data_IF_044179428016
#
_entry.id   IF_044179428016
#
_cell.length_a   1.000
_cell.length_b   1.000
_cell.length_c   1.000
_cell.angle_alpha   90.00
_cell.angle_beta   90.00
_cell.angle_gamma   90.00
#
_symmetry.space_group_name_H-M   'P 1'
#
loop_
_entity.id
_entity.type
_entity.pdbx_description
1 polymer ?
#
# COMPACT_ATOMS: atom_id res chain seq x y z
N UNK A 1 -15.79 6.35 -17.06
CA UNK A 1 -14.61 5.63 -16.07
C UNK A 1 -13.24 5.70 -17.23
N UNK A 2 -12.30 5.81 -17.18
CA UNK A 2 -11.18 5.12 -18.16
C UNK A 2 -10.77 4.33 -17.54
N UNK A 3 -9.80 3.07 -18.49
CA UNK A 3 -9.07 1.99 -17.88
C UNK A 3 -7.57 1.69 -18.71
N UNK A 4 -6.94 0.84 -17.65
CA UNK A 4 -5.74 0.74 -18.51
C UNK A 4 -5.79 -1.02 -18.34
N UNK A 5 -4.14 -0.99 -19.17
CA UNK A 5 -3.90 -2.45 -19.43
C UNK A 5 -3.94 -3.40 -18.13
N UNK A 6 -3.75 -4.50 -17.88
CA UNK A 6 -2.66 -5.52 -16.87
C UNK A 6 -1.87 -5.96 -18.12
N UNK A 7 -0.82 -7.12 -17.40
CA UNK A 7 -0.33 -7.62 -18.11
C UNK A 7 -0.04 -8.51 -19.43
N UNK A 8 -1.81 -8.99 -19.36
CA UNK A 8 -2.36 -10.00 -20.07
C UNK A 8 -3.06 -8.78 -21.39
N UNK A 9 -3.12 -7.94 -20.95
CA UNK A 9 -3.96 -7.01 -21.91
C UNK A 9 -5.54 -6.31 -21.60
N UNK A 10 -5.75 -7.18 -20.74
CA UNK A 10 -7.30 -7.05 -20.19
C UNK A 10 -7.78 -5.10 -19.54
N UNK A 11 -8.61 -4.70 -19.40
CA UNK A 11 -9.03 -3.48 -19.28
C UNK A 11 -9.35 -3.48 -17.92
N UNK A 12 -8.88 -2.91 -17.06
CA UNK A 12 -8.49 -2.79 -15.27
C UNK A 12 -9.05 -1.02 -15.31
N UNK A 13 -10.11 -0.76 -14.77
CA UNK A 13 -10.70 0.64 -14.31
C UNK A 13 -9.68 1.32 -13.63
N UNK A 14 -9.27 2.60 -13.65
CA UNK A 14 -7.71 3.48 -12.92
C UNK A 14 -8.13 3.75 -11.64
N UNK A 15 -9.41 3.65 -11.30
CA UNK A 15 -10.47 3.71 -9.93
C UNK A 15 -10.51 2.51 -9.81
N UNK A 16 -9.90 1.58 -8.39
CA UNK A 16 -10.38 -0.07 -7.81
C UNK A 16 -10.97 0.28 -6.57
N UNK A 17 -12.19 0.11 -6.32
CA UNK A 17 -13.20 -0.19 -5.16
C UNK A 17 -12.41 -0.97 -3.99
N UNK A 18 -11.38 -0.10 -2.85
CA UNK A 18 -10.60 -0.75 -1.99
C UNK A 18 -11.42 -1.22 -0.70
N UNK A 19 -11.93 -2.68 -0.51
CA UNK A 19 -12.92 -3.44 0.06
C UNK A 19 -12.86 -3.41 1.81
N UNK A 20 -12.12 -2.01 1.98
CA UNK A 20 -11.26 -2.63 3.83
C UNK A 20 -11.81 -1.61 4.50
N UNK A 21 -12.76 -0.47 3.81
CA UNK A 21 -13.38 0.50 4.55
C UNK A 21 -14.63 0.85 4.81
N UNK A 22 -15.06 -0.37 4.66
CA UNK A 22 -16.78 -0.32 4.43
C UNK A 22 -17.41 0.33 6.70
N UNK A 23 -18.39 0.78 5.99
CA UNK A 23 -19.24 1.57 7.14
C UNK A 23 -19.38 0.00 7.79
N UNK A 24 -19.45 0.32 8.94
CA UNK A 24 -20.30 -0.75 10.01
C UNK A 24 -21.49 -0.27 10.72
N UNK A 25 -22.35 -1.36 11.32
CA UNK A 25 -23.33 -1.53 11.56
C UNK A 25 -23.61 -2.39 12.87
N UNK A 26 -23.75 -2.75 14.16
CA UNK A 26 -23.87 -3.50 15.31
C UNK A 26 -22.60 -4.15 15.00
N UNK A 27 -20.96 -3.63 14.83
CA UNK A 27 -19.62 -4.55 14.97
C UNK A 27 -19.75 -4.98 13.55
N UNK A 28 -20.85 -5.23 12.49
CA UNK A 28 -20.60 -6.23 11.21
C UNK A 28 -20.42 -5.09 10.31
N UNK A 29 -19.94 -5.69 9.50
CA UNK A 29 -20.37 -4.72 7.91
C UNK A 29 -21.55 -4.19 7.75
N UNK A 30 -21.96 -2.87 7.06
CA UNK A 30 -23.57 -2.83 6.75
C UNK A 30 -23.36 -3.55 5.55
N UNK A 31 -24.24 -4.50 5.21
CA UNK A 31 -24.26 -5.22 4.05
C UNK A 31 -25.18 -3.74 2.69
N UNK A 32 -26.13 -3.86 2.91
CA UNK A 32 -26.88 -3.21 2.38
C UNK A 32 -26.39 -1.62 2.32
N UNK A 33 -25.71 -0.89 2.92
CA UNK A 33 -24.63 0.49 2.63
C UNK A 33 -23.64 0.02 1.68
N UNK A 34 -23.11 -0.57 1.66
CA UNK A 34 -21.88 -1.07 1.44
C UNK A 34 -22.27 -1.73 -0.15
N UNK A 35 -23.64 -3.03 -0.17
CA UNK A 35 -23.96 -2.89 -1.93
C UNK A 35 -24.70 -1.56 -1.92
N UNK A 36 -25.07 -0.93 -2.20
CA UNK A 36 -25.47 0.39 -2.58
C UNK A 36 -24.25 1.48 -3.07
N UNK A 37 -22.93 1.41 -2.43
CA UNK A 37 -21.50 1.97 -2.76
C UNK A 37 -20.81 1.18 -3.93
N UNK A 38 -21.23 -0.16 -3.66
CA UNK A 38 -19.96 -1.28 -4.73
C UNK A 38 -21.18 -1.25 -6.09
N UNK A 39 -22.77 -0.93 -5.64
CA UNK A 39 -23.33 -1.14 -7.04
C UNK A 39 -23.10 0.00 -8.13
N UNK A 40 -23.19 1.28 -7.38
CA UNK A 40 -22.71 2.61 -7.63
C UNK A 40 -21.70 2.25 -8.22
N UNK A 41 -20.32 2.27 -7.69
CA UNK A 41 -19.10 1.88 -8.35
C UNK A 41 -19.67 1.59 -9.57
N UNK A 42 -19.97 0.10 -9.54
CA UNK A 42 -19.98 -0.54 -10.97
C UNK A 42 -20.43 -0.09 -11.75
N UNK A 43 -22.02 0.39 -11.47
CA UNK A 43 -22.59 1.67 -12.81
C UNK A 43 -21.81 2.20 -13.16
N UNK A 44 -21.05 2.89 -12.56
CA UNK A 44 -19.93 4.21 -12.90
C UNK A 44 -18.63 3.69 -13.75
N UNK A 45 -18.66 2.10 -13.81
CA UNK A 45 -17.70 1.29 -14.51
C UNK A 45 -16.34 0.83 -13.95
N UNK A 46 -16.34 0.71 -12.97
CA UNK A 46 -15.00 0.36 -11.87
C UNK A 46 -15.70 -1.47 -11.79
N UNK A 47 -14.81 -1.94 -12.14
CA UNK A 47 -14.50 -3.11 -12.55
C UNK A 47 -13.33 -4.22 -11.44
N UNK A 48 -12.45 -3.31 -11.07
CA UNK A 48 -11.50 -3.89 -9.90
C UNK A 48 -11.81 -3.98 -8.49
N UNK A 49 -11.96 -4.57 -7.81
CA UNK A 49 -12.21 -4.83 -6.36
C UNK A 49 -11.25 -5.28 -5.48
N UNK A 50 -10.66 -4.88 -4.36
CA UNK A 50 -9.76 -5.09 -3.75
C UNK A 50 -9.71 -5.49 -2.04
N UNK A 51 -9.78 -6.78 -1.93
CA UNK A 51 -9.80 -7.14 -0.69
C UNK A 51 -8.86 -8.06 0.17
N UNK A 52 -9.09 -8.48 1.00
CA UNK A 52 -7.97 -9.05 1.59
C UNK A 52 -8.16 -10.53 2.76
N UNK A 53 -7.99 -11.63 2.90
CA UNK A 53 -8.30 -12.68 4.22
C UNK A 53 -8.02 -11.78 5.61
N UNK A 54 -7.13 -10.63 5.52
CA UNK A 54 -6.79 -9.90 7.15
C UNK A 54 -7.85 -8.75 7.34
N UNK A 55 -8.75 -8.49 6.17
CA UNK A 55 -10.07 -7.54 6.34
C UNK A 55 -11.20 -8.18 6.69
N UNK A 56 -11.55 -8.01 7.61
CA UNK A 56 -12.68 -8.49 9.01
C UNK A 56 -13.79 -8.88 8.10
N UNK A 57 -14.44 -10.12 7.42
CA UNK A 57 -15.62 -9.97 7.00
C UNK A 57 -15.71 -9.44 5.94
N UNK A 58 -15.05 -8.87 5.31
CA UNK A 58 -14.43 -7.68 3.37
C UNK A 58 -14.78 -8.93 2.85
N UNK A 59 -14.43 -9.84 2.76
CA UNK A 59 -14.48 -11.12 1.58
C UNK A 59 -16.20 -11.67 1.62
N UNK A 60 -16.29 -11.88 2.88
CA UNK A 60 -17.95 -12.49 2.68
C UNK A 60 -18.76 -11.51 2.52
N UNK A 61 -18.64 -10.39 2.35
CA UNK A 61 -19.54 -9.04 2.31
C UNK A 61 -19.49 -9.20 0.81
N UNK A 62 -18.35 -8.98 0.42
CA UNK A 62 -18.12 -8.34 -1.39
C UNK A 62 -18.74 -9.59 -1.41
N UNK A 63 -18.84 -11.17 -1.23
CA UNK A 63 -18.85 -12.21 -2.19
C UNK A 63 -20.57 -12.29 -2.27
N UNK A 64 -21.51 -11.90 -1.03
CA UNK A 64 -22.50 -12.26 -0.86
C UNK A 64 -23.22 -11.01 -2.09
N UNK A 65 -22.74 -10.07 -2.28
CA UNK A 65 -23.25 -8.95 -3.12
C UNK A 65 -22.99 -9.14 -4.19
N UNK A 66 -21.91 -9.65 -4.46
CA UNK A 66 -21.76 -10.21 -6.38
C UNK A 66 -22.42 -11.11 -6.66
N UNK A 67 -22.70 -12.05 -5.69
CA UNK A 67 -23.69 -12.97 -5.84
C UNK A 67 -25.07 -12.41 -6.59
N UNK A 68 -25.64 -11.90 -5.29
CA UNK A 68 -26.86 -11.52 -5.51
C UNK A 68 -27.32 -10.73 -6.32
N UNK A 69 -26.26 -9.91 -7.00
CA UNK A 69 -26.20 -9.02 -8.35
C UNK A 69 -25.79 -9.60 -9.73
N UNK A 70 -25.49 -10.86 -9.45
CA UNK A 70 -24.85 -11.78 -10.77
C UNK A 70 -23.34 -11.22 -11.34
N UNK A 71 -22.85 -10.04 -10.71
CA UNK A 71 -21.64 -9.43 -11.46
C UNK A 71 -20.55 -10.03 -11.45
N UNK A 72 -20.51 -11.24 -10.81
CA UNK A 72 -18.73 -11.59 -10.95
C UNK A 72 -18.17 -11.95 -12.23
N UNK A 73 -18.82 -12.28 -13.25
CA UNK A 73 -18.12 -12.26 -14.02
C UNK A 73 -17.88 -11.14 -15.11
N UNK A 74 -18.30 -9.98 -14.52
CA UNK A 74 -17.32 -8.67 -14.85
C UNK A 74 -17.11 -7.66 -14.59
N UNK A 75 -16.57 -8.24 -13.28
CA UNK A 75 -15.77 -7.60 -12.34
C UNK A 75 -14.40 -8.51 -12.20
N UNK A 76 -13.19 -7.87 -11.48
CA UNK A 76 -12.12 -8.10 -11.22
C UNK A 76 -11.68 -8.29 -9.68
N UNK A 77 -11.77 -9.02 -8.71
CA UNK A 77 -11.38 -9.60 -7.66
C UNK A 77 -9.92 -9.95 -7.41
N UNK A 78 -9.62 -8.98 -6.45
CA UNK A 78 -8.23 -9.03 -6.04
C UNK A 78 -8.17 -9.16 -4.36
N UNK A 79 -7.79 -10.72 -4.04
CA UNK A 79 -7.60 -11.02 -2.60
C UNK A 79 -5.91 -11.74 -2.30
N UNK A 80 -5.92 -11.80 -0.88
CA UNK A 80 -4.32 -11.69 -0.86
C UNK A 80 -3.98 -12.86 0.46
N UNK A 81 -3.06 -13.68 0.31
CA UNK A 81 -2.95 -14.80 0.89
C UNK A 81 -2.09 -13.92 2.30
N UNK A 82 -2.30 -14.66 3.51
CA UNK A 82 -2.41 -13.83 4.80
C UNK A 82 -0.84 -14.65 4.86
N UNK A 83 0.15 -14.48 4.41
CA UNK A 83 1.44 -15.02 4.21
C UNK A 83 1.86 -15.54 5.67
N UNK A 84 1.86 -14.63 6.76
CA UNK A 84 2.37 -14.44 8.20
C UNK A 84 1.54 -15.86 8.52
N UNK A 85 0.59 -16.59 8.44
CA UNK A 85 -0.52 -17.42 8.91
C UNK A 85 0.38 -18.65 8.47
N UNK A 86 0.81 -18.45 7.10
CA UNK A 86 1.60 -19.70 6.40
C UNK A 86 2.82 -20.47 7.29
N UNK A 87 2.35 -21.76 7.47
CA UNK A 87 3.26 -22.44 8.40
C UNK A 87 3.91 -23.86 7.21
N UNK A 88 3.29 -24.25 6.72
CA UNK A 88 3.35 -25.40 5.42
C UNK A 88 2.55 -25.94 4.52
N UNK A 89 2.98 -26.33 3.23
CA UNK A 89 2.40 -26.42 2.52
C UNK A 89 0.44 -26.58 2.45
N UNK A 90 0.42 -27.42 2.81
CA UNK A 90 -1.45 -27.44 3.34
C UNK A 90 -1.85 -25.99 3.86
N UNK A 91 -1.24 -25.31 4.23
CA UNK A 91 -1.57 -24.08 4.52
C UNK A 91 -1.94 -23.20 3.50
N UNK A 92 -1.46 -23.07 2.61
CA UNK A 92 -2.27 -22.90 0.92
C UNK A 92 -3.37 -22.87 0.76
N UNK A 93 -3.85 -24.34 0.58
CA UNK A 93 -4.80 -24.37 0.28
C UNK A 93 -6.04 -24.28 0.99
N UNK A 94 -5.76 -24.61 2.51
CA UNK A 94 -6.20 -23.97 3.37
C UNK A 94 -6.84 -22.37 3.33
N UNK A 95 -6.15 -21.97 3.50
CA UNK A 95 -6.25 -20.07 3.51
C UNK A 95 -7.06 -19.67 1.92
N UNK A 96 -6.26 -20.30 0.65
CA UNK A 96 -7.21 -20.40 -0.63
C UNK A 96 -8.16 -20.26 -0.69
N UNK A 97 -8.61 -22.43 -0.32
CA UNK A 97 -10.14 -22.08 0.10
C UNK A 97 -10.94 -21.69 0.46
N UNK A 98 -10.81 -20.98 1.86
CA UNK A 98 -11.71 -20.40 3.12
C UNK A 98 -11.90 -19.01 2.06
N UNK A 99 -10.74 -18.81 1.48
CA UNK A 99 -10.86 -17.04 0.80
C UNK A 99 -12.14 -17.16 -0.60
N UNK A 100 -11.97 -18.43 -1.11
CA UNK A 100 -12.71 -18.92 -2.40
C UNK A 100 -14.44 -19.05 -1.89
N UNK A 101 -14.01 -19.28 -0.45
CA UNK A 101 -15.68 -19.89 0.23
C UNK A 101 -16.36 -18.62 0.35
N UNK A 102 -15.22 -17.60 1.25
CA UNK A 102 -15.94 -16.35 1.97
C UNK A 102 -16.34 -15.41 0.44
N UNK A 103 -15.69 -15.57 -0.47
CA UNK A 103 -15.92 -14.66 -1.62
C UNK A 103 -17.35 -15.52 -2.91
N UNK A 104 -17.60 -16.84 -2.14
CA UNK A 104 -18.82 -17.16 -3.25
C UNK A 104 -18.44 -17.52 -4.62
N UNK A 105 -16.94 -17.90 -5.18
CA UNK A 105 -16.47 -17.87 -6.39
C UNK A 105 -16.05 -19.23 -6.24
N UNK A 106 -15.12 -19.62 -7.35
CA UNK A 106 -14.51 -20.63 -7.72
C UNK A 106 -12.83 -20.35 -8.42
N UNK A 107 -13.03 -18.85 -8.94
CA UNK A 107 -11.63 -18.35 -8.94
C UNK A 107 -11.64 -17.21 -8.26
N UNK A 108 -10.08 -16.12 -8.27
CA UNK A 108 -9.83 -14.72 -8.42
C UNK A 108 -8.81 -14.41 -9.28
N UNK A 109 -9.30 -12.72 -9.98
CA UNK A 109 -8.70 -12.64 -10.93
C UNK A 109 -6.98 -12.03 -10.67
N UNK A 110 -6.90 -11.52 -9.68
CA UNK A 110 -5.51 -11.14 -8.99
C UNK A 110 -5.42 -12.23 -7.62
N UNK A 111 -4.47 -12.75 -7.11
CA UNK A 111 -4.17 -13.26 -5.88
C UNK A 111 -2.71 -12.47 -5.31
N UNK A 112 -2.75 -12.02 -4.40
CA UNK A 112 -1.30 -11.15 -4.24
C UNK A 112 -0.34 -11.95 -2.86
N UNK A 113 0.19 -12.20 -2.51
CA UNK A 113 1.26 -12.47 -1.49
C UNK A 113 1.32 -11.06 -0.18
N UNK A 114 0.49 -11.09 0.77
CA UNK A 114 0.05 -9.99 1.44
C UNK A 114 1.18 -9.80 2.16
N UNK A 115 1.27 -8.19 2.32
CA UNK A 115 2.06 -7.74 2.84
C UNK A 115 3.61 -7.89 3.58
N UNK A 116 4.32 -8.31 2.26
CA UNK A 116 5.59 -8.57 2.21
C UNK A 116 6.37 -7.33 2.45
N UNK A 117 7.24 -7.35 3.12
CA UNK A 117 8.55 -6.42 3.92
C UNK A 117 9.93 -6.72 3.64
N UNK A 118 10.23 -7.87 2.72
CA UNK A 118 11.83 -8.26 2.64
C UNK A 118 11.45 -9.42 2.36
N UNK A 119 12.54 -9.67 1.12
CA UNK A 119 12.79 -10.80 0.24
C UNK A 119 13.01 -11.94 0.82
N UNK A 120 12.94 -12.13 2.12
CA UNK A 120 12.65 -13.04 3.57
C UNK A 120 11.58 -13.91 3.46
N UNK A 121 10.62 -12.95 3.64
CA UNK A 121 9.12 -13.39 3.59
C UNK A 121 8.53 -14.55 2.12
N UNK A 122 8.97 -13.78 1.38
CA UNK A 122 8.83 -14.33 -0.11
C UNK A 122 10.45 -15.84 0.05
N UNK A 123 11.05 -15.81 0.53
CA UNK A 123 12.23 -16.92 0.68
C UNK A 123 11.43 -17.95 1.19
N UNK A 124 10.72 -17.53 2.56
CA UNK A 124 9.71 -18.50 3.83
C UNK A 124 8.78 -19.11 2.54
N UNK A 125 8.28 -18.48 1.91
CA UNK A 125 6.77 -19.43 1.18
C UNK A 125 7.52 -19.75 -0.19
N UNK A 126 8.57 -19.90 -0.57
CA UNK A 126 9.00 -20.26 -1.69
C UNK A 126 9.58 -21.76 -0.91
N UNK A 127 10.05 -22.33 0.33
CA UNK A 127 10.26 -23.17 1.37
C UNK A 127 9.21 -23.90 1.49
N UNK A 128 7.76 -23.72 1.66
CA UNK A 128 6.80 -24.22 1.54
C UNK A 128 5.98 -24.66 0.10
N UNK A 129 7.00 -24.72 -0.60
CA UNK A 129 6.04 -24.78 -2.11
C UNK A 129 5.46 -24.53 -2.76
N UNK A 130 5.15 -22.94 -2.44
CA UNK A 130 4.57 -22.17 -3.04
C UNK A 130 4.62 -21.82 -4.57
N UNK A 131 5.47 -22.03 -4.69
CA UNK A 131 5.92 -21.46 -6.49
C UNK A 131 5.24 -23.15 -7.22
N UNK A 132 5.14 -24.32 -6.98
CA UNK A 132 4.47 -25.33 -8.04
C UNK A 132 3.06 -25.08 -7.21
N UNK A 133 2.55 -24.22 -6.05
CA UNK A 133 1.32 -24.43 -5.64
C UNK A 133 0.74 -23.15 -6.43
N UNK A 134 1.36 -22.46 -6.24
CA UNK A 134 0.90 -20.98 -7.55
C UNK A 134 0.77 -21.77 -9.61
N UNK A 135 1.77 -22.44 -9.69
CA UNK A 135 1.70 -23.24 -11.01
C UNK A 135 0.55 -23.77 -11.19
N UNK A 136 0.24 -24.98 -10.05
CA UNK A 136 -1.14 -25.81 -10.28
C UNK A 136 -2.41 -24.67 -9.88
N UNK A 137 -2.38 -23.35 -9.49
CA UNK A 137 -3.78 -22.58 -9.20
C UNK A 137 -3.99 -22.32 -10.73
N UNK A 138 -2.69 -21.54 -11.22
CA UNK A 138 -3.03 -21.00 -12.66
C UNK A 138 -3.61 -21.93 -13.88
N UNK A 139 -2.74 -23.15 -13.42
CA UNK A 139 -3.62 -24.04 -14.75
C UNK A 139 -5.07 -24.52 -14.69
N UNK A 140 -4.97 -24.48 -13.26
CA UNK A 140 -6.79 -24.67 -12.94
C UNK A 140 -7.67 -23.62 -13.12
N UNK A 141 -7.20 -22.24 -13.41
CA UNK A 141 -7.98 -21.35 -13.71
C UNK A 141 -8.24 -20.74 -12.31
N UNK A 142 -8.35 -21.47 -11.35
CA UNK A 142 -8.51 -20.86 -9.69
C UNK A 142 -8.06 -19.32 -9.73
N UNK A 143 -6.55 -18.92 -10.20
CA UNK A 143 -5.67 -18.24 -10.24
C UNK A 143 -5.48 -17.47 -11.55
N UNK A 144 -6.14 -16.34 -11.66
CA UNK A 144 -5.63 -15.61 -12.91
C UNK A 144 -4.45 -14.83 -12.83
N UNK A 145 -4.04 -13.75 -12.33
CA UNK A 145 -3.23 -13.28 -11.61
C UNK A 145 -2.14 -13.72 -10.59
N UNK A 146 -0.75 -13.48 -10.40
CA UNK A 146 -0.50 -13.41 -9.49
C UNK A 146 0.42 -12.24 -9.09
N UNK A 147 0.52 -12.30 -7.70
CA UNK A 147 1.41 -10.85 -7.41
C UNK A 147 1.75 -10.49 -5.96
N UNK A 148 1.92 -9.32 -5.56
CA UNK A 148 2.40 -9.08 -4.17
C UNK A 148 1.83 -7.82 -3.51
N UNK A 149 1.76 -7.52 -2.05
CA UNK A 149 1.29 -6.48 -1.52
C UNK A 149 2.57 -6.05 -0.94
N UNK A 150 3.21 -4.91 -0.92
CA UNK A 150 4.47 -4.41 -0.07
C UNK A 150 4.52 -3.40 0.83
N UNK A 151 5.50 -3.42 1.81
CA UNK A 151 5.47 -2.59 2.97
C UNK A 151 6.71 -2.29 3.37
N UNK A 152 7.74 -3.11 2.65
CA UNK A 152 9.07 -2.43 3.05
C UNK A 152 9.62 -1.06 2.22
N UNK A 153 11.13 -1.45 2.00
CA UNK A 153 12.15 -0.40 1.65
C UNK A 153 12.37 -0.83 0.17
N UNK A 154 12.67 0.51 -0.92
CA UNK A 154 12.94 0.45 -2.02
C UNK A 154 13.79 -1.18 -2.95
N UNK A 155 14.84 -1.21 -1.87
CA UNK A 155 15.64 -2.06 -2.49
C UNK A 155 15.02 -3.51 -2.04
N UNK A 156 14.60 -3.98 -0.45
CA UNK A 156 13.55 -5.07 -0.64
C UNK A 156 12.38 -5.35 -2.09
N UNK A 157 11.44 -4.42 -2.39
CA UNK A 157 10.70 -3.93 -3.12
C UNK A 157 11.99 -4.61 -4.69
N UNK A 158 12.67 -4.10 -5.36
CA UNK A 158 13.13 -4.32 -6.31
C UNK A 158 13.49 -6.06 -6.18
N UNK A 159 14.30 -6.68 -4.93
CA UNK A 159 14.71 -7.96 -4.73
C UNK A 159 13.94 -9.29 -5.18
N UNK A 160 12.54 -8.53 -4.55
CA UNK A 160 11.24 -9.24 -4.73
C UNK A 160 10.82 -9.46 -6.04
N UNK A 161 10.86 -8.59 -6.87
CA UNK A 161 10.26 -7.88 -8.15
C UNK A 161 10.97 -8.40 -8.70
N UNK A 162 12.47 -8.92 -9.01
CA UNK A 162 13.10 -9.47 -9.64
C UNK A 162 13.57 -11.15 -9.60
N UNK A 163 12.51 -11.70 -8.07
CA UNK A 163 12.78 -13.06 -8.31
C UNK A 163 11.52 -13.98 -8.60
N UNK A 164 10.38 -13.15 -9.30
CA UNK A 164 9.59 -14.13 -9.50
C UNK A 164 8.96 -13.17 -10.97
N UNK A 165 8.05 -14.19 -11.58
CA UNK A 165 7.74 -12.92 -13.07
C UNK A 165 6.44 -12.97 -12.33
N UNK A 166 6.17 -11.47 -11.79
CA UNK A 166 4.63 -11.27 -11.35
C UNK A 166 4.67 -10.42 -12.20
N UNK A 167 2.70 -11.22 -12.30
CA UNK A 167 1.65 -10.49 -13.01
C UNK A 167 1.38 -9.03 -12.28
N UNK A 168 1.34 -8.56 -11.21
CA UNK A 168 0.81 -7.63 -10.53
C UNK A 168 1.10 -7.15 -9.45
N UNK A 169 1.93 -5.71 -8.88
CA UNK A 169 1.97 -5.92 -7.35
C UNK A 169 1.25 -4.35 -7.22
N UNK A 170 1.72 -4.43 -5.47
CA UNK A 170 0.77 -3.76 -4.79
C UNK A 170 2.03 -2.34 -3.75
N UNK A 171 1.55 -1.40 -4.10
CA UNK A 171 2.44 -1.14 -3.51
C UNK A 171 1.61 0.87 -2.20
N UNK A 172 2.24 1.53 -1.59
CA UNK A 172 2.22 2.62 -0.95
C UNK A 172 2.69 3.30 -1.96
N UNK A 173 1.82 4.84 -1.96
CA UNK A 173 2.21 5.25 -3.25
C UNK A 173 1.29 6.70 -2.97
N UNK A 174 1.50 7.85 -3.09
CA UNK A 174 1.24 8.90 -3.12
C UNK A 174 1.97 10.14 -3.17
N UNK A 175 1.94 11.41 -3.11
CA UNK A 175 2.27 12.86 -3.22
C UNK A 175 3.06 12.92 -2.39
N UNK A 176 2.57 12.94 -1.15
CA UNK A 176 3.41 13.09 0.08
C UNK A 176 4.54 12.06 0.24
N UNK A 177 4.56 10.61 0.33
CA UNK A 177 5.48 10.16 0.41
C UNK A 177 5.92 8.87 -1.05
N UNK A 178 6.35 10.30 -2.01
CA UNK A 178 6.92 9.49 -3.33
C UNK A 178 8.37 8.88 -3.07
N UNK A 179 8.79 9.10 -2.24
CA UNK A 179 9.67 8.47 -1.83
C UNK A 179 10.43 7.47 -0.69
N UNK A 180 8.82 6.98 -0.59
CA UNK A 180 8.68 6.29 0.71
C UNK A 180 8.50 4.46 0.35
N UNK A 181 9.12 3.58 1.31
CA UNK A 181 8.59 2.12 1.15
C UNK A 181 8.82 1.89 -0.40
N UNK A 182 8.41 0.96 -1.66
CA UNK A 182 8.62 0.86 -2.60
C UNK A 182 8.97 2.62 -3.10
N UNK A 183 8.20 3.37 -3.02
CA UNK A 183 8.47 4.94 -3.83
C UNK A 183 8.17 4.99 -5.45
N UNK A 184 8.78 5.94 -5.70
CA UNK A 184 9.16 6.28 -7.31
C UNK A 184 9.80 5.22 -7.75
N UNK A 185 10.79 4.71 -6.61
CA UNK A 185 12.20 3.83 -7.48
C UNK A 185 11.25 2.42 -7.69
N UNK A 186 10.41 1.85 -6.78
CA UNK A 186 9.65 1.01 -6.92
C UNK A 186 8.38 0.48 -7.78
N UNK A 187 7.81 2.20 -8.46
CA UNK A 187 6.88 2.44 -9.43
C UNK A 187 7.60 2.08 -10.67
N UNK A 188 8.84 2.68 -10.91
CA UNK A 188 9.63 2.56 -12.09
C UNK A 188 10.08 1.36 -12.21
N UNK A 189 10.60 0.72 -11.59
CA UNK A 189 11.28 -0.95 -11.36
C UNK A 189 10.20 -1.46 -12.08
N UNK A 190 9.04 -1.65 -11.35
CA UNK A 190 8.14 -2.64 -11.66
C UNK A 190 7.21 -1.73 -13.20
N UNK A 191 7.25 -0.57 -13.90
CA UNK A 191 6.67 -0.26 -15.20
C UNK A 191 8.35 -0.98 -16.29
N UNK A 192 8.94 -0.65 -15.90
CA UNK A 192 10.54 -0.71 -16.93
C UNK A 192 10.32 -2.58 -17.46
N UNK A 193 9.17 -3.26 -16.14
CA UNK A 193 8.93 -4.90 -16.74
C UNK A 193 7.96 -4.92 -17.37
N UNK A 194 7.05 -3.83 -16.99
CA UNK A 194 5.89 -4.32 -17.51
C UNK A 194 4.87 -4.31 -16.73
N UNK A 195 5.09 -4.73 -15.78
CA UNK A 195 4.21 -5.16 -14.08
C UNK A 195 3.48 -4.26 -13.87
N UNK A 196 2.11 -4.24 -14.05
CA UNK A 196 1.24 -3.67 -13.45
C UNK A 196 1.05 -3.17 -12.06
N UNK A 197 1.22 -1.90 -11.86
CA UNK A 197 1.43 -1.02 -10.37
C UNK A 197 0.17 -0.91 -9.99
N UNK A 198 -0.83 -1.61 -8.80
CA UNK A 198 -1.66 -0.96 -7.71
C UNK A 198 -1.31 0.07 -6.82
N UNK A 199 -1.92 1.23 -6.39
CA UNK A 199 -1.81 1.79 -5.44
C UNK A 199 -3.03 2.15 -4.32
N UNK A 200 -2.28 1.17 -3.34
CA UNK A 200 -2.41 2.00 -2.00
C UNK A 200 -2.25 2.77 -1.70
N UNK A 201 -3.50 2.96 -0.46
CA UNK A 201 -3.00 4.24 0.29
C UNK A 201 -3.03 5.68 -0.08
N UNK A 202 -3.94 6.10 -1.17
CA UNK A 202 -3.41 7.38 -2.19
C UNK A 202 -3.56 8.17 -1.29
N UNK A 203 -4.37 8.16 0.03
CA UNK A 203 -4.79 9.63 0.34
C UNK A 203 -4.44 9.22 1.82
N UNK A 204 -3.39 8.67 2.16
CA UNK A 204 -2.92 8.16 3.85
C UNK A 204 -3.84 7.77 4.29
N UNK A 205 -4.73 7.01 3.95
CA UNK A 205 -6.13 6.49 4.68
C UNK A 205 -7.09 7.88 5.10
N UNK A 206 -7.42 8.81 4.17
CA UNK A 206 -7.96 9.91 4.08
C UNK A 206 -7.08 11.36 4.36
N UNK A 207 -5.89 11.19 5.28
CA UNK A 207 -5.55 12.07 6.22
C UNK A 207 -4.92 13.60 5.22
N UNK A 208 -4.63 13.25 3.91
CA UNK A 208 -4.38 13.89 2.86
C UNK A 208 -5.61 15.00 2.18
N UNK A 209 -6.77 14.40 3.28
CA UNK A 209 -7.94 15.41 3.17
C UNK A 209 -8.37 15.84 4.29
N UNK A 210 -8.50 14.81 5.17
CA UNK A 210 -9.62 15.48 6.54
C UNK A 210 -7.92 16.16 7.46
N UNK A 211 -6.81 15.72 7.57
CA UNK A 211 -5.64 16.21 8.10
C UNK A 211 -4.70 17.30 7.65
N UNK A 212 -5.15 17.75 6.82
CA UNK A 212 -4.14 18.85 5.46
C UNK A 212 -4.37 20.08 6.72
N UNK A 213 -3.64 20.85 6.91
CA UNK A 213 -3.50 22.32 7.18
C UNK A 213 -4.22 23.31 6.60
N UNK A 214 -4.75 24.54 7.35
CA UNK A 214 -5.90 25.03 6.60
C UNK A 214 -5.04 26.02 5.59
N UNK A 215 -3.55 26.45 5.96
CA UNK A 215 -2.95 26.71 5.10
C UNK A 215 -2.66 26.25 3.55
N UNK A 216 -2.89 24.69 3.65
CA UNK A 216 -2.31 23.75 2.81
C UNK A 216 -3.86 23.92 1.88
N UNK A 217 -4.53 23.55 2.46
CA UNK A 217 -6.19 23.74 1.88
C UNK A 217 -6.42 24.86 0.84
N UNK A 218 -6.19 26.36 1.52
CA UNK A 218 -6.42 27.42 0.92
C UNK A 218 -5.40 27.71 -0.24
N UNK A 219 -4.36 26.87 -0.35
CA UNK A 219 -3.10 27.05 -1.75
C UNK A 219 -3.84 25.83 -2.95
N UNK A 220 -4.37 25.00 -2.35
CA UNK A 220 -5.43 24.26 -3.20
C UNK A 220 -6.51 25.14 -4.18
N UNK A 221 -7.55 25.49 -2.89
CA UNK A 221 -8.47 26.44 -3.16
C UNK A 221 -8.11 27.78 -4.33
N UNK A 222 -7.17 28.10 -3.75
CA UNK A 222 -6.60 29.26 -5.03
C UNK A 222 -5.81 29.19 -5.95
N UNK A 223 -5.74 27.89 -6.56
CA UNK A 223 -5.38 27.40 -7.92
C UNK A 223 -6.44 27.59 -8.79
N UNK A 224 -5.64 27.97 -10.15
CA UNK A 224 -7.18 27.98 -11.27
C UNK A 224 -7.91 26.53 -11.49
N UNK A 225 -7.52 25.38 -10.45
CA UNK A 225 -8.30 24.04 -10.74
C UNK A 225 -9.42 23.90 -9.86
N UNK A 226 -10.52 23.47 -10.33
CA UNK A 226 -11.27 23.38 -9.26
C UNK A 226 -11.60 21.72 -8.93
N UNK A 227 -10.33 21.64 -8.12
CA UNK A 227 -10.19 19.88 -7.44
C UNK A 227 -10.31 19.81 -5.80
N UNK A 228 -10.82 19.07 -5.41
CA UNK A 228 -10.95 18.73 -4.08
C UNK A 228 -9.32 18.26 -3.47
N UNK A 229 -9.21 18.38 -2.33
CA UNK A 229 -7.76 17.50 -2.25
C UNK A 229 -7.90 16.13 -2.73
N UNK A 230 -8.74 15.32 -2.61
CA UNK A 230 -8.98 13.70 -3.00
C UNK A 230 -8.90 14.44 -4.42
N UNK A 231 -9.30 14.54 -5.45
CA UNK A 231 -9.21 14.75 -6.46
C UNK A 231 -7.57 15.61 -6.84
N UNK A 232 -7.03 16.32 -6.27
CA UNK A 232 -5.58 16.67 -6.48
C UNK A 232 -5.11 15.10 -6.01
N UNK A 233 -4.96 14.60 -5.42
CA UNK A 233 -4.34 13.39 -4.80
C UNK A 233 -4.42 12.38 -6.22
N UNK A 234 -5.58 11.88 -6.31
CA UNK A 234 -6.09 10.95 -7.37
C UNK A 234 -5.33 11.27 -8.78
N UNK A 235 -5.61 12.77 -9.01
CA UNK A 235 -5.15 13.44 -10.57
C UNK A 235 -3.21 13.38 -10.42
N UNK A 236 -2.56 13.97 -9.45
CA UNK A 236 -1.67 13.61 -9.39
C UNK A 236 -0.85 11.94 -9.49
N UNK A 237 -1.45 10.64 -8.98
CA UNK A 237 -1.63 9.52 -9.32
C UNK A 237 -1.60 9.02 -10.71
N UNK A 238 -3.11 9.65 -11.15
CA UNK A 238 -3.45 9.21 -13.10
C UNK A 238 -2.48 9.97 -13.42
N UNK A 239 -1.53 10.86 -13.55
CA UNK A 239 -1.17 11.67 -14.37
C UNK A 239 0.28 10.86 -14.68
N UNK A 240 0.77 9.95 -13.73
CA UNK A 240 1.97 9.04 -13.84
C UNK A 240 1.52 7.43 -14.66
N UNK A 241 1.29 7.65 -16.23
CA UNK A 241 1.50 6.58 -16.66
C UNK A 241 1.39 5.34 -16.48
N UNK A 242 2.66 5.21 -15.74
CA UNK A 242 3.04 3.53 -14.84
C UNK A 242 2.14 3.05 -13.55
N UNK A 243 0.84 4.21 -13.17
CA UNK A 243 0.15 3.79 -12.49
C UNK A 243 -1.11 2.89 -12.93
N UNK A 244 -1.07 1.35 -12.61
CA UNK A 244 -2.56 1.09 -13.26
C UNK A 244 -3.68 1.46 -12.96
N UNK A 245 -3.98 0.52 -11.53
CA UNK A 245 -4.97 1.28 -10.44
C UNK A 245 -4.62 2.10 -9.14
N UNK A 246 -5.34 2.67 -8.87
CA UNK A 246 -5.76 3.34 -7.80
C UNK A 246 -6.92 2.99 -6.72
N UNK A 247 -6.69 2.55 -5.36
CA UNK A 247 -7.30 2.31 -4.52
C UNK A 247 -8.08 2.91 -3.65
N UNK A 248 -9.45 3.45 -3.65
CA UNK A 248 -10.18 3.98 -2.95
C UNK A 248 -11.26 2.92 -1.87
N UNK A 249 -10.93 3.89 -0.47
CA UNK A 249 -11.74 2.91 0.30
C UNK A 249 -12.98 3.91 0.48
N UNK A 250 -13.93 3.93 -0.37
CA UNK A 250 -14.99 4.54 -0.51
C UNK A 250 -16.78 3.97 0.21
N UNK A 251 -17.10 4.81 0.81
CA UNK A 251 -18.01 4.48 2.43
C UNK A 251 -19.52 5.42 2.02
N UNK A 252 -19.24 6.31 0.74
CA UNK A 252 -20.10 7.18 0.72
C UNK A 252 -20.61 7.18 -1.20
N UNK A 253 -22.21 7.25 -1.30
CA UNK A 253 -22.18 7.79 -2.45
C UNK A 253 -21.29 8.83 -3.30
N UNK A 254 -21.50 9.87 -2.11
CA UNK A 254 -20.69 11.25 -2.83
C UNK A 254 -19.40 10.83 -3.33
N UNK A 255 -18.86 10.12 -2.31
CA UNK A 255 -17.52 10.01 -2.64
C UNK A 255 -17.05 8.80 -3.92
N UNK A 256 -17.88 8.07 -3.89
CA UNK A 256 -17.68 7.00 -4.88
C UNK A 256 -18.41 8.10 -6.14
N UNK A 257 -19.14 9.08 -6.23
CA UNK A 257 -19.37 9.74 -7.47
C UNK A 257 -18.41 10.58 -7.94
N UNK A 258 -17.75 11.38 -6.91
CA UNK A 258 -16.82 12.25 -7.17
C UNK A 258 -15.41 11.27 -7.80
N UNK A 259 -15.05 10.81 -7.07
CA UNK A 259 -13.79 9.44 -7.05
C UNK A 259 -14.02 9.14 -8.83
N UNK A 260 -14.59 8.88 -9.35
CA UNK A 260 -15.47 8.42 -10.37
C UNK A 260 -15.13 9.26 -11.40
N UNK A 261 -15.67 10.62 -11.54
CA UNK A 261 -15.96 11.57 -12.07
C UNK A 261 -14.65 12.04 -12.23
N UNK A 262 -13.30 12.20 -11.32
CA UNK A 262 -11.73 12.07 -11.22
C UNK A 262 -11.31 11.30 -12.26
N UNK A 263 -11.67 10.16 -12.08
CA UNK A 263 -11.03 8.96 -12.86
C UNK A 263 -11.07 9.03 -14.14
N UNK A 264 -12.50 9.43 -14.37
CA UNK A 264 -13.36 9.59 -16.07
C UNK A 264 -12.65 11.11 -16.74
N UNK A 265 -12.38 11.77 -15.88
CA UNK A 265 -11.97 13.43 -16.50
C UNK A 265 -10.32 13.23 -16.19
N UNK A 266 -9.62 12.00 -15.84
CA UNK A 266 -8.41 12.47 -15.85
C UNK A 266 -7.52 11.66 -16.96
N UNK A 267 -6.10 12.47 -17.18
CA UNK A 267 -5.06 12.27 -18.83
C UNK A 267 -3.87 12.06 -17.75
N UNK A 268 -3.06 11.06 -18.32
CA UNK A 268 -1.93 10.75 -18.30
C UNK A 268 -0.93 12.08 -18.89
N UNK A 269 0.01 12.99 -17.86
CA UNK A 269 0.79 13.54 -18.30
C UNK A 269 0.11 15.40 -18.38
N UNK A 270 -1.15 15.03 -17.73
CA UNK A 270 -1.85 16.54 -17.91
C UNK A 270 -1.73 17.22 -16.60
N UNK A 271 -0.95 17.23 -15.51
CA UNK A 271 -0.42 18.02 -14.72
C UNK A 271 0.41 18.67 -15.53
N UNK A 272 0.14 20.25 -15.10
CA UNK A 272 1.33 22.01 -15.61
C UNK A 272 2.36 21.46 -14.35
N UNK A 273 3.27 22.39 -14.54
CA UNK A 273 4.05 23.10 -13.89
C UNK A 273 3.72 23.30 -12.93
N UNK A 274 2.62 24.24 -12.69
CA UNK A 274 1.48 25.19 -12.15
C UNK A 274 1.08 23.97 -10.95
N UNK A 275 0.63 23.01 -11.63
CA UNK A 275 -0.06 22.22 -10.47
C UNK A 275 0.97 21.18 -9.43
N UNK A 276 2.64 21.08 -9.93
CA UNK A 276 3.51 20.20 -9.19
C UNK A 276 3.43 21.59 -7.97
N UNK A 277 3.64 22.74 -8.74
CA UNK A 277 3.98 23.91 -7.89
C UNK A 277 2.90 24.17 -6.63
N UNK A 278 1.56 23.86 -6.67
CA UNK A 278 0.80 23.71 -5.89
C UNK A 278 1.17 22.58 -4.90
N UNK A 279 1.45 21.46 -5.33
CA UNK A 279 1.48 20.48 -4.56
C UNK A 279 2.68 20.31 -3.75
N UNK A 280 3.64 20.94 -4.37
CA UNK A 280 4.68 21.08 -3.46
C UNK A 280 4.76 22.23 -2.52
N UNK A 281 4.35 23.40 -2.91
CA UNK A 281 3.50 24.29 -1.54
C UNK A 281 2.83 23.15 -0.37
N UNK A 282 2.14 22.80 -0.93
CA UNK A 282 1.16 21.99 -0.10
C UNK A 282 1.84 20.77 1.17
N UNK A 283 2.78 19.94 0.04
CA UNK A 283 3.92 19.46 1.19
C UNK A 283 4.68 20.07 1.81
N UNK A 284 5.26 21.28 1.34
CA UNK A 284 6.17 22.32 2.28
C UNK A 284 5.01 22.43 3.60
N UNK A 285 3.49 23.07 3.56
CA UNK A 285 3.32 23.17 4.95
C UNK A 285 2.93 22.05 6.13
N UNK A 286 2.57 20.91 5.29
CA UNK A 286 2.39 19.73 5.69
C UNK A 286 3.46 18.92 6.78
N UNK A 287 5.10 19.28 5.88
CA UNK A 287 6.38 19.00 6.10
C UNK A 287 6.36 20.35 7.45
N UNK A 288 6.20 21.44 7.92
CA UNK A 288 6.19 22.20 8.37
C UNK A 288 6.47 21.60 9.95
N UNK A 289 5.61 20.61 10.23
CA UNK A 289 5.67 19.75 11.75
C UNK A 289 6.33 19.05 11.64
N UNK A 290 7.49 18.83 10.98
CA UNK A 290 8.75 17.43 10.68
C UNK A 290 9.43 17.90 11.79
N UNK A 291 9.59 16.66 12.54
CA UNK A 291 11.49 16.76 13.50
C UNK A 291 12.34 16.40 13.00
N UNK A 292 12.55 16.04 11.76
CA UNK A 292 13.98 15.42 11.05
C UNK A 292 13.50 16.17 9.45
N UNK A 293 14.42 16.86 8.90
CA UNK A 293 14.10 17.56 7.66
C UNK A 293 14.66 16.58 6.43
N UNK A 294 14.27 15.08 6.85
CA UNK A 294 14.79 14.00 5.74
C UNK A 294 14.06 13.79 4.58
N UNK A 295 14.60 14.06 3.52
CA UNK A 295 13.73 14.27 1.82
C UNK A 295 13.74 13.04 1.49
N UNK A 296 14.48 11.65 2.58
CA UNK A 296 14.12 10.20 1.91
C UNK A 296 15.10 10.31 0.59
N UNK A 297 16.10 10.46 0.12
CA UNK A 297 16.86 10.69 -0.45
C UNK A 297 17.87 9.40 -0.98
N UNK A 298 17.74 8.97 0.65
CA UNK A 298 18.97 7.32 0.53
C UNK A 298 19.91 7.80 0.16
N UNK A 299 20.86 9.00 0.04
CA UNK A 299 22.01 8.54 0.11
C UNK A 299 23.28 8.25 0.99
N UNK A 300 22.14 8.44 2.48
CA UNK A 300 22.86 7.35 3.59
C UNK A 300 22.54 5.92 4.01
N UNK A 301 22.23 5.85 2.44
CA UNK A 301 21.62 3.86 2.33
C UNK A 301 23.38 3.50 1.30
N UNK A 302 23.83 2.29 1.32
CA UNK A 302 23.28 1.43 2.65
C UNK A 302 24.30 1.40 3.92
N UNK A 303 23.35 0.95 5.05
CA UNK A 303 23.62 1.26 6.71
C UNK A 303 24.82 0.03 6.89
N UNK A 304 26.33 0.39 7.28
CA UNK A 304 26.57 -0.88 7.42
C UNK A 304 26.10 -1.66 8.72
N UNK A 305 25.27 -1.77 9.46
CA UNK A 305 24.54 -2.22 10.18
C UNK A 305 22.93 -2.46 10.54
N UNK A 306 22.76 -2.04 9.02
CA UNK A 306 21.05 -2.30 8.23
C UNK A 306 20.26 -1.47 8.92
N UNK A 307 20.21 -0.62 9.38
CA UNK A 307 19.19 0.39 9.97
C UNK A 307 19.08 1.28 8.42
N UNK A 308 17.69 0.73 9.28
CA UNK A 308 16.74 2.25 7.66
C UNK A 308 16.83 3.15 7.95
N UNK A 309 17.26 4.18 7.76
CA UNK A 309 17.60 5.44 8.54
C UNK A 309 16.07 6.61 7.81
N UNK A 310 15.96 6.51 6.74
CA UNK A 310 15.10 7.18 5.77
C UNK A 310 13.69 6.65 6.58
N UNK A 311 13.47 5.27 6.86
CA UNK A 311 12.07 5.00 7.16
C UNK A 311 11.98 5.17 8.63
N UNK A 312 13.34 5.18 9.78
CA UNK A 312 13.13 5.41 11.05
C UNK A 312 13.00 7.33 10.89
N UNK A 313 12.80 7.71 10.35
CA UNK A 313 12.73 9.43 10.29
C UNK A 313 11.49 9.68 9.71
N UNK A 314 11.03 9.00 8.59
CA UNK A 314 9.90 9.36 8.40
C UNK A 314 8.50 9.21 9.16
N UNK A 315 8.76 7.65 9.98
CA UNK A 315 7.72 6.97 11.40
C UNK A 315 8.05 7.91 12.13
N UNK A 316 8.97 8.50 12.85
CA UNK A 316 9.32 9.93 13.78
C UNK A 316 8.28 11.04 13.20
N UNK A 317 8.55 11.61 12.22
CA UNK A 317 8.22 12.52 11.45
C UNK A 317 6.31 12.34 11.71
N UNK A 318 6.00 11.18 11.36
CA UNK A 318 4.39 11.08 11.24
C UNK A 318 4.05 11.36 12.67
N UNK A 319 4.60 10.88 13.65
CA UNK A 319 4.23 11.16 15.13
C UNK A 319 3.65 12.73 15.15
N UNK A 320 4.25 13.57 14.28
CA UNK A 320 3.83 14.69 14.41
C UNK A 320 3.02 15.53 13.35
N UNK A 321 3.41 15.13 12.19
CA UNK A 321 2.52 15.30 11.43
C UNK A 321 0.72 14.38 11.67
N UNK A 322 0.78 13.95 12.35
CA UNK A 322 -0.46 12.82 12.27
C UNK A 322 -0.88 12.69 13.55
N UNK A 323 -0.07 11.39 14.05
CA UNK A 323 -0.45 10.82 15.53
C UNK A 323 1.08 10.48 15.99
N UNK A 324 0.66 10.01 17.74
CA UNK A 324 1.67 9.71 18.43
C UNK A 324 1.75 8.05 17.75
N UNK A 325 0.67 7.57 17.96
CA UNK A 325 0.10 6.11 17.17
C UNK A 325 0.66 5.82 16.02
N UNK A 326 0.21 6.53 15.28
CA UNK A 326 0.49 6.03 13.93
C UNK A 326 2.01 6.08 13.47
N UNK A 327 3.04 7.10 13.99
CA UNK A 327 4.42 6.97 13.71
C UNK A 327 4.90 5.90 14.20
N UNK A 328 4.52 5.36 15.57
CA UNK A 328 4.94 4.24 16.38
C UNK A 328 4.42 2.62 15.24
N UNK A 329 2.86 3.10 14.72
CA UNK A 329 2.94 2.10 13.67
C UNK A 329 3.26 1.88 12.57
N UNK A 330 3.60 2.74 11.90
CA UNK A 330 4.58 2.77 10.72
C UNK A 330 5.84 2.58 11.23
N UNK A 331 6.47 2.81 11.81
CA UNK A 331 7.81 2.20 12.41
C UNK A 331 7.80 1.04 12.57
N UNK A 332 6.67 0.14 13.34
CA UNK A 332 6.65 -1.59 13.41
C UNK A 332 6.67 -2.03 12.36
N UNK A 333 5.70 -1.64 11.36
CA UNK A 333 5.46 -2.19 9.95
C UNK A 333 6.95 -2.01 8.83
N UNK A 334 7.57 -0.78 9.07
CA UNK A 334 8.34 -0.97 7.63
C UNK A 334 9.57 -1.07 8.53
N UNK A 335 10.15 -0.79 9.19
CA UNK A 335 11.63 -0.73 9.95
C UNK A 335 11.37 -2.27 11.17
N UNK A 336 10.58 -2.36 12.00
CA UNK A 336 10.29 -3.52 12.58
C UNK A 336 9.80 -4.96 12.13
N UNK A 337 9.35 -5.45 11.43
CA UNK A 337 8.46 -6.21 10.65
C UNK A 337 8.99 -7.30 9.27
N UNK A 338 10.62 -7.08 9.42
CA UNK A 338 11.88 -7.62 9.07
C UNK A 338 12.15 -8.73 9.14
N UNK A 339 12.49 -9.49 8.88
CA UNK A 339 13.32 -11.33 9.22
C UNK A 339 15.06 -10.24 10.36
N UNK A 340 15.53 -9.59 9.79
CA UNK A 340 16.59 -8.28 10.28
C UNK A 340 15.60 -7.04 10.14
N UNK A 341 15.63 -7.08 11.94
CA UNK A 341 15.14 -5.68 11.93
C UNK A 341 16.11 -4.32 11.49
N UNK A 342 15.80 -3.46 11.21
CA UNK A 342 16.68 -2.51 10.53
C UNK A 342 16.69 -0.93 11.98
N UNK A 343 16.28 -1.59 13.26
CA UNK A 343 16.28 -0.21 14.37
C UNK A 343 16.87 0.79 14.25
N UNK A 344 16.60 1.58 14.42
CA UNK A 344 17.68 2.96 15.04
C UNK A 344 18.59 2.34 15.88
N UNK A 345 18.27 1.70 17.16
CA UNK A 345 18.97 1.29 17.90
C UNK A 345 20.32 0.57 17.63
N UNK A 346 20.17 -0.17 16.30
CA UNK A 346 21.35 -1.06 15.32
C UNK A 346 22.69 0.25 15.39
N UNK A 347 22.47 1.31 15.40
CA UNK A 347 22.99 2.15 14.87
C UNK A 347 24.40 1.98 15.69
N UNK A 348 25.79 2.02 15.40
CA UNK A 348 27.19 2.20 15.92
C UNK A 348 27.85 3.19 16.01
N UNK A 349 27.46 4.60 15.86
CA UNK A 349 27.50 6.24 15.99
C UNK A 349 28.69 6.11 14.11
N UNK A 350 28.74 5.39 13.41
CA UNK A 350 30.25 5.48 12.69
C UNK A 350 30.33 6.95 11.72
N UNK A 351 29.20 7.69 11.84
CA UNK A 351 28.86 9.17 11.04
C UNK A 351 29.01 8.94 9.61
N UNK A 352 29.13 8.00 8.49
CA UNK A 352 29.05 7.23 7.51
C UNK A 352 27.90 7.98 6.60
N UNK A 353 26.99 8.40 7.17
CA UNK A 353 25.58 8.09 6.98
C UNK A 353 25.33 9.63 7.05
N UNK A 354 26.27 10.77 7.75
CA UNK A 354 26.10 11.75 7.93
C UNK A 354 27.08 12.90 6.70
N UNK A 355 28.00 12.36 6.22
CA UNK A 355 28.94 12.59 5.65
C UNK A 355 28.66 12.32 4.18
N UNK A 356 27.31 11.95 4.10
CA UNK A 356 26.66 11.58 2.65
C UNK A 356 24.99 12.41 2.58
N UNK A 357 24.88 12.80 3.96
CA UNK A 357 23.55 13.59 4.27
C UNK A 357 23.41 14.90 2.90
N UNK A 358 22.72 15.12 1.92
CA UNK A 358 22.87 16.55 1.06
C UNK A 358 21.70 17.75 2.14
N UNK A 359 21.49 16.90 3.07
CA UNK A 359 20.40 17.74 4.35
C UNK A 359 20.99 18.22 5.59
N UNK A 360 22.42 17.84 5.61
CA UNK A 360 23.31 17.86 6.38
C UNK A 360 22.46 17.76 8.41
N UNK A 361 21.84 16.21 7.70
CA UNK A 361 20.90 15.96 9.22
C UNK A 361 22.09 15.23 10.32
N UNK A 362 21.88 15.92 11.69
CA UNK A 362 22.62 15.76 12.34
C UNK A 362 21.98 13.56 13.10
N UNK A 363 22.53 12.57 12.27
CA UNK A 363 21.32 11.71 11.67
C UNK A 363 21.63 10.73 13.22
N UNK A 364 22.97 10.82 13.72
CA UNK A 364 23.05 9.83 14.82
C UNK A 364 22.52 9.81 16.07
N UNK A 365 22.38 11.51 15.97
CA UNK A 365 21.94 12.22 17.35
C UNK A 365 20.06 11.86 17.21
N UNK A 366 19.91 12.14 15.73
CA UNK A 366 18.49 11.71 15.57
C UNK A 366 17.47 10.67 16.11
N UNK A 367 18.39 9.42 15.61
CA UNK A 367 18.28 8.43 15.57
C UNK A 367 18.11 7.92 16.89
N UNK A 368 18.75 8.33 17.69
CA UNK A 368 18.32 8.29 19.10
C UNK A 368 17.13 8.59 19.56
N UNK A 369 16.77 9.85 19.28
CA UNK A 369 15.34 10.44 19.34
C UNK A 369 14.13 9.56 19.24
N UNK A 370 14.71 9.74 17.54
CA UNK A 370 13.86 8.91 17.07
C UNK A 370 12.99 7.32 17.21
N UNK A 371 13.99 6.56 17.97
CA UNK A 371 14.18 5.50 18.36
C UNK A 371 13.73 5.19 19.73
N UNK A 372 13.73 6.24 20.85
CA UNK A 372 13.08 6.63 22.45
C UNK A 372 11.68 7.15 22.04
N UNK A 373 11.17 7.60 21.07
CA UNK A 373 10.15 8.03 20.70
C UNK A 373 9.20 7.07 20.08
N UNK A 374 9.52 6.45 19.20
CA UNK A 374 8.84 5.31 18.26
C UNK A 374 8.84 3.93 19.19
N UNK A 375 9.44 3.84 20.12
CA UNK A 375 9.55 2.55 21.22
C UNK A 375 9.49 2.26 22.12
N UNK A 376 8.69 3.40 22.39
CA UNK A 376 8.57 2.84 24.38
C UNK A 376 8.02 1.06 24.41
N UNK A 377 8.60 0.83 26.06
CA UNK A 377 8.44 -0.03 26.39
C UNK A 377 7.20 -1.06 25.81
N UNK A 378 6.11 -0.89 25.57
CA UNK A 378 5.06 -1.89 25.29
C UNK A 378 5.09 -1.88 24.28
N UNK A 379 5.47 -1.01 23.14
CA UNK A 379 5.64 -0.79 21.75
C UNK A 379 6.54 -2.08 21.30
N UNK A 380 7.95 -2.01 22.27
CA UNK A 380 9.10 -2.68 21.85
C UNK A 380 8.80 -4.17 22.10
N UNK A 381 8.65 -4.77 23.43
CA UNK A 381 7.24 -5.97 23.76
C UNK A 381 6.11 -6.46 22.53
N UNK A 382 5.69 -5.25 22.02
CA UNK A 382 4.62 -5.58 21.01
C UNK A 382 5.22 -6.30 19.92
N UNK A 383 6.45 -5.39 19.51
CA UNK A 383 6.78 -5.35 18.42
C UNK A 383 7.46 -7.11 17.85
N UNK A 384 8.34 -7.43 19.28
CA UNK A 384 9.50 -8.12 19.55
C UNK A 384 8.22 -9.87 19.56
N UNK A 385 6.87 -9.49 19.80
CA UNK A 385 6.23 -10.48 20.28
C UNK A 385 5.62 -11.28 18.78
N UNK A 386 5.56 -9.73 18.04
CA UNK A 386 4.68 -9.96 16.92
C UNK A 386 5.44 -10.44 15.49
N UNK A 387 7.21 -9.98 15.94
CA UNK A 387 8.35 -10.51 14.82
C UNK A 387 8.41 -12.06 15.22
N UNK A 388 8.34 -12.69 16.46
CA UNK A 388 8.31 -13.95 16.88
C UNK A 388 7.65 -14.53 15.74
N UNK A 389 6.44 -14.05 16.07
CA UNK A 389 4.89 -15.01 15.13
C UNK A 389 5.45 -15.14 13.79
N UNK A 390 5.76 -14.08 13.25
CA UNK A 390 5.68 -13.81 11.98
C UNK A 390 6.89 -14.79 11.30
N UNK A 391 7.77 -14.79 11.71
CA UNK A 391 9.23 -15.60 11.64
C UNK A 391 9.68 -16.76 12.23
N UNK A 392 8.62 -17.36 13.07
CA UNK A 392 8.13 -18.66 13.48
C UNK A 392 9.04 -19.90 12.02
N UNK A 393 9.77 -20.55 12.20
CA UNK A 393 10.48 -21.84 11.67
C UNK A 393 9.07 -21.92 10.96
N UNK A 394 8.89 -22.71 9.68
CA UNK A 394 7.88 -23.00 9.35
C UNK A 394 8.28 -24.78 9.71
N UNK A 395 7.55 -25.57 10.19
CA UNK A 395 7.55 -27.10 10.31
C UNK A 395 7.43 -27.63 9.49
N UNK A 396 8.68 -28.33 8.76
CA UNK A 396 8.83 -29.05 8.38
C UNK A 396 8.29 -30.82 8.45
#
# INVERSE_FOLDING_TARGET
MQYRKDKHGEDVSILGFGCMRFSKKGGSIDIDKAEREIMLAYREGINYYDTAYAYSGSEAAIGEIFERNGIRKNIKIATKLPQYLVSNHAALDKFFNEELSRLRTDYVDYYLMHHLTDIAMWEKLKKVGVLEWIEQKKKSGAIRNIGFSYHGNSDGFVKILNDYDWDICQIQYNYFDEHSQAGVTGLKAAASKGIPVVIMEPLRGGKLVQMLPEAAKKVMAQSDRDYTPAAWSFRWLYNQPEVTVVLSGMNSAEMVKENCRTASEAEAGAFTKEDFEVLARVNELIRAKEKVGCTGCRYCMPCPKGVDIPGAFQSYNAMYIESKSQGRFQYAQTVGMRKQSAFATQCIGCGKCEKRCPQEIPIREKLKEADRALRPLPYKIGINVARKFMFRKAKR
#
